data_IF_387282096642
#
_entry.id   IF_387282096642
#
_cell.length_a   1.000
_cell.length_b   1.000
_cell.length_c   1.000
_cell.angle_alpha   90.00
_cell.angle_beta   90.00
_cell.angle_gamma   90.00
#
_symmetry.space_group_name_H-M   'P 1'
#
loop_
_entity.id
_entity.type
_entity.pdbx_description
1 polymer ?
#
# COMPACT_ATOMS: atom_id res chain seq x y z
N UNK A 1 -4.85 -25.73 3.32
CA UNK A 1 -4.40 -25.23 4.04
C UNK A 1 -5.04 -23.72 3.96
N UNK A 2 -5.75 -23.30 4.69
CA UNK A 2 -6.38 -21.76 4.59
C UNK A 2 -7.20 -21.23 6.03
N UNK A 3 -6.62 -21.76 6.89
CA UNK A 3 -7.02 -21.52 8.48
C UNK A 3 -6.50 -20.04 9.31
N UNK A 4 -4.66 -19.97 8.43
CA UNK A 4 -4.07 -18.70 8.88
C UNK A 4 -4.68 -17.56 8.91
N UNK A 5 -5.28 -17.18 7.41
CA UNK A 5 -5.85 -15.83 7.12
C UNK A 5 -6.81 -15.29 8.13
N UNK A 6 -8.12 -16.20 8.25
CA UNK A 6 -8.89 -16.16 8.87
C UNK A 6 -8.87 -15.71 9.89
N UNK A 7 -7.97 -15.81 11.07
CA UNK A 7 -7.00 -16.16 12.26
C UNK A 7 -6.64 -14.48 12.51
N UNK A 8 -5.51 -14.04 11.54
CA UNK A 8 -4.84 -12.98 11.42
C UNK A 8 -5.77 -11.80 11.47
N UNK A 9 -6.79 -11.55 10.21
CA UNK A 9 -8.00 -10.56 10.07
C UNK A 9 -8.84 -10.31 11.88
N UNK A 10 -9.25 -11.57 12.51
CA UNK A 10 -9.52 -11.45 13.28
C UNK A 10 -9.32 -10.65 14.70
N UNK A 11 -7.70 -10.86 14.57
CA UNK A 11 -6.72 -10.47 15.79
C UNK A 11 -6.55 -9.07 15.12
N UNK A 12 -6.54 -9.00 14.18
CA UNK A 12 -6.17 -6.93 13.52
C UNK A 12 -7.69 -6.25 14.19
N UNK A 13 -8.76 -6.88 13.85
CA UNK A 13 -9.70 -6.13 14.31
C UNK A 13 -10.13 -6.36 15.54
N UNK A 14 -9.94 -7.32 16.61
CA UNK A 14 -10.10 -7.47 17.89
C UNK A 14 -8.67 -6.34 18.86
N UNK A 15 -7.76 -6.82 18.16
CA UNK A 15 -6.62 -5.79 18.26
C UNK A 15 -6.70 -4.31 18.59
N UNK A 16 -7.65 -3.49 17.59
CA UNK A 16 -7.57 -2.30 17.03
C UNK A 16 -9.07 -2.03 17.92
N UNK A 17 -9.87 -3.16 17.69
CA UNK A 17 -10.96 -2.85 19.19
C UNK A 17 -10.75 -2.33 20.59
N UNK A 18 -9.67 -3.30 20.96
CA UNK A 18 -9.70 -3.33 22.56
C UNK A 18 -8.79 -2.36 22.75
N UNK A 19 -7.55 -1.59 21.96
CA UNK A 19 -6.54 -0.86 22.04
C UNK A 19 -6.65 0.38 21.51
N UNK A 20 -7.66 0.50 21.12
CA UNK A 20 -7.90 2.32 21.03
C UNK A 20 -8.21 2.90 21.75
N UNK A 21 -7.43 3.53 22.59
CA UNK A 21 -7.59 4.69 23.71
C UNK A 21 -7.62 5.68 23.01
N UNK A 22 -8.05 6.21 21.26
CA UNK A 22 -7.65 7.17 20.91
C UNK A 22 -8.72 7.42 20.07
N UNK A 23 -9.17 8.71 19.66
CA UNK A 23 -10.42 9.26 19.75
C UNK A 23 -11.13 9.14 18.00
N UNK A 24 -10.39 7.82 17.26
CA UNK A 24 -11.52 7.16 15.83
C UNK A 24 -11.28 6.42 16.47
N UNK A 25 -12.39 5.51 15.84
CA UNK A 25 -12.86 3.86 15.81
C UNK A 25 -12.15 4.17 14.14
N UNK A 26 -11.17 3.70 13.76
CA UNK A 26 -11.21 3.70 11.92
C UNK A 26 -11.95 2.30 11.52
N UNK A 27 -13.15 2.45 11.49
CA UNK A 27 -13.97 1.49 10.67
C UNK A 27 -13.27 1.12 9.30
N UNK A 28 -13.42 -0.26 9.08
CA UNK A 28 -12.59 -0.52 7.66
C UNK A 28 -13.20 -2.11 7.32
N UNK A 29 -12.72 -2.73 6.04
CA UNK A 29 -13.59 -4.08 5.94
C UNK A 29 -12.58 -4.52 5.52
N UNK A 30 -12.10 -5.32 5.73
CA UNK A 30 -10.81 -6.29 5.31
C UNK A 30 -11.26 -7.80 4.36
N UNK A 31 -10.55 -7.86 3.28
CA UNK A 31 -10.96 -8.65 2.04
C UNK A 31 -10.05 -9.71 2.41
N UNK A 32 -9.97 -10.89 2.97
CA UNK A 32 -8.67 -11.89 3.23
C UNK A 32 -8.95 -12.68 1.80
N UNK A 33 -9.67 -12.82 0.82
CA UNK A 33 -9.58 -13.27 -0.65
C UNK A 33 -7.98 -12.53 -1.62
N UNK A 34 -8.24 -11.03 -1.15
CA UNK A 34 -7.14 -9.97 -1.78
C UNK A 34 -6.21 -8.91 -0.78
N UNK A 35 -6.44 -9.59 0.45
CA UNK A 35 -5.56 -8.70 1.57
C UNK A 35 -6.28 -7.11 1.57
N UNK A 36 -7.22 -6.93 1.18
CA UNK A 36 -7.57 -5.50 1.04
C UNK A 36 -8.06 -5.08 2.09
N UNK A 37 -7.84 -3.38 2.19
CA UNK A 37 -8.54 -2.91 3.61
C UNK A 37 -9.51 -1.38 2.75
N UNK A 38 -10.47 -1.68 2.96
CA UNK A 38 -11.56 -0.82 2.52
C UNK A 38 -11.87 0.17 3.45
N UNK A 39 -11.91 1.23 3.21
CA UNK A 39 -12.03 2.55 3.53
C UNK A 39 -12.92 3.55 3.52
N UNK A 40 -14.55 3.29 4.32
CA UNK A 40 -16.16 4.18 4.26
C UNK A 40 -15.69 5.69 3.69
N UNK A 41 -16.39 5.91 2.65
CA UNK A 41 -16.24 7.33 2.33
C UNK A 41 -16.65 7.93 3.06
N UNK A 42 -17.49 7.73 4.42
CA UNK A 42 -17.87 8.40 5.17
C UNK A 42 -16.45 8.80 6.34
N UNK A 43 -15.63 8.22 6.15
CA UNK A 43 -14.57 8.32 7.21
C UNK A 43 -13.13 9.42 6.48
N UNK A 44 -13.99 9.78 5.05
CA UNK A 44 -13.39 10.52 4.42
C UNK A 44 -13.88 12.14 4.63
N UNK A 45 -13.02 13.30 5.10
CA UNK A 45 -13.88 14.49 5.62
C UNK A 45 -13.66 15.34 4.54
N UNK A 46 -12.00 15.55 4.31
CA UNK A 46 -11.27 16.22 2.96
C UNK A 46 -11.37 15.71 2.30
N UNK A 47 -11.65 16.99 1.04
CA UNK A 47 -10.99 16.45 -0.20
C UNK A 47 -10.06 15.93 -0.63
N UNK A 48 -8.86 15.78 0.37
CA UNK A 48 -7.33 15.72 -0.17
C UNK A 48 -7.86 14.23 0.23
N UNK A 49 -8.40 13.49 -0.24
CA UNK A 49 -8.52 11.97 -0.05
C UNK A 49 -6.85 11.13 0.50
N UNK A 50 -5.88 11.47 -0.85
CA UNK A 50 -4.67 11.35 -0.50
C UNK A 50 -4.14 11.22 0.33
N UNK A 51 -3.73 12.15 1.31
CA UNK A 51 -3.70 12.57 2.47
C UNK A 51 -4.35 12.09 3.57
N UNK A 52 -5.47 11.89 3.95
CA UNK A 52 -6.45 11.63 4.52
C UNK A 52 -6.02 10.20 4.81
N UNK A 53 -6.36 9.62 3.62
CA UNK A 53 -5.73 7.74 3.41
C UNK A 53 -4.26 7.03 4.04
N UNK A 54 -3.33 8.22 3.73
CA UNK A 54 -1.83 8.10 4.16
C UNK A 54 -1.66 8.10 5.90
N UNK A 55 -2.90 9.08 6.18
CA UNK A 55 -3.03 9.53 7.17
C UNK A 55 -3.22 7.81 7.71
N UNK A 56 -5.06 7.80 7.79
CA UNK A 56 -5.22 6.16 8.08
C UNK A 56 -4.19 5.13 7.81
N UNK A 57 -3.24 4.71 6.69
CA UNK A 57 -2.57 4.08 6.58
C UNK A 57 -1.32 3.88 7.77
N UNK A 58 -0.96 4.93 7.94
CA UNK A 58 0.02 5.44 8.83
C UNK A 58 -0.47 5.19 10.07
N UNK A 59 -1.42 5.35 10.91
CA UNK A 59 -2.22 4.99 11.89
C UNK A 59 -2.66 3.54 12.09
N UNK A 60 -3.38 2.49 10.90
CA UNK A 60 -2.78 1.35 10.88
C UNK A 60 -1.41 0.51 10.83
N UNK A 61 -0.91 1.18 10.34
CA UNK A 61 0.71 0.88 9.92
C UNK A 61 1.15 0.69 11.56
N UNK A 62 1.25 1.96 12.32
CA UNK A 62 1.85 2.06 13.67
C UNK A 62 0.94 1.17 14.82
N UNK A 63 -0.36 1.46 14.55
CA UNK A 63 -1.27 0.70 15.13
C UNK A 63 -0.75 -1.01 15.22
N UNK A 64 -0.50 -1.95 14.37
CA UNK A 64 -0.30 -2.94 14.35
C UNK A 64 0.97 -3.66 14.60
N UNK A 65 1.91 -2.36 14.34
CA UNK A 65 3.55 -2.73 14.32
C UNK A 65 3.84 -2.36 15.64
N UNK A 66 3.52 -1.71 16.34
CA UNK A 66 3.61 -1.36 18.10
C UNK A 66 3.25 -2.41 18.61
N UNK A 67 2.83 -3.19 18.40
CA UNK A 67 2.09 -4.32 18.56
C UNK A 67 3.06 -5.62 18.27
N UNK A 68 3.92 -5.66 17.68
CA UNK A 68 4.63 -6.90 16.71
C UNK A 68 4.88 -7.93 17.73
N UNK A 69 5.51 -7.42 18.59
CA UNK A 69 6.23 -8.23 19.72
C UNK A 69 5.07 -9.20 20.38
N UNK A 70 3.93 -8.78 20.54
CA UNK A 70 2.81 -9.15 21.08
C UNK A 70 1.68 -10.22 20.29
N UNK A 71 1.76 -10.02 18.89
CA UNK A 71 0.93 -10.55 17.99
C UNK A 71 1.93 -11.41 17.09
N UNK A 72 1.39 -12.68 16.80
CA UNK A 72 1.96 -13.20 15.84
C UNK A 72 1.87 -12.43 14.37
N UNK A 73 0.94 -11.00 14.11
CA UNK A 73 1.35 -10.23 13.07
C UNK A 73 2.38 -9.58 12.30
N UNK A 74 3.52 -9.70 13.35
CA UNK A 74 4.66 -9.53 12.69
C UNK A 74 4.82 -8.44 12.30
N UNK A 75 5.36 -7.23 11.42
CA UNK A 75 5.33 -6.36 10.31
C UNK A 75 4.31 -5.88 9.30
N UNK A 76 3.50 -4.95 9.68
CA UNK A 76 2.44 -4.69 8.31
C UNK A 76 3.15 -3.47 7.58
N UNK A 77 2.75 -3.53 5.98
CA UNK A 77 3.05 -2.30 5.79
C UNK A 77 1.79 -2.43 4.65
N UNK A 78 1.14 -0.92 4.64
CA UNK A 78 -0.30 -0.75 3.50
C UNK A 78 0.05 0.00 2.64
N UNK A 79 -0.24 0.08 1.54
CA UNK A 79 0.08 0.66 0.12
C UNK A 79 -1.48 0.77 -0.48
N UNK A 80 -1.65 2.29 -1.10
CA UNK A 80 -2.84 3.13 -1.25
C UNK A 80 -2.70 1.65 -2.87
N UNK A 81 -4.39 1.48 -3.28
CA UNK A 81 -4.83 0.88 -4.52
C UNK A 81 -5.34 1.88 -5.13
N UNK A 82 -4.92 2.23 -6.42
CA UNK A 82 -5.32 3.23 -7.53
C UNK A 82 -5.62 2.90 -8.80
N UNK A 83 -7.46 3.96 -9.00
CA UNK A 83 -7.74 3.69 -10.20
C UNK A 83 -7.14 4.00 -11.45
N UNK A 84 -6.65 5.29 -11.51
CA UNK A 84 -6.18 5.64 -12.54
C UNK A 84 -4.84 5.62 -12.30
N UNK A 85 -4.00 5.29 -12.65
CA UNK A 85 -2.27 5.56 -12.46
C UNK A 85 -1.70 6.41 -13.58
N UNK A 86 -1.12 7.93 -13.14
CA UNK A 86 -0.56 9.09 -13.34
C UNK A 86 0.45 9.46 -12.75
N UNK A 87 1.78 10.05 -13.62
CA UNK A 87 2.68 10.26 -12.88
C UNK A 87 2.97 11.56 -13.38
N UNK A 88 3.43 12.24 -12.43
CA UNK A 88 3.77 14.00 -12.71
C UNK A 88 4.21 14.15 -13.97
N UNK A 89 3.72 14.97 -14.89
CA UNK A 89 4.56 15.38 -16.08
C UNK A 89 6.01 15.79 -15.80
N UNK A 90 6.83 15.52 -16.58
CA UNK A 90 8.49 15.99 -16.42
C UNK A 90 9.62 14.41 -17.41
N UNK A 91 10.51 15.88 -17.06
CA UNK A 91 11.62 15.15 -17.64
C UNK A 91 12.51 14.03 -16.52
N UNK A 92 12.89 12.65 -16.17
CA UNK A 92 13.67 12.58 -15.14
C UNK A 92 14.94 11.82 -15.40
N UNK A 93 15.58 11.86 -15.06
CA UNK A 93 17.08 11.60 -15.29
C UNK A 93 17.45 10.16 -14.45
N UNK A 94 16.80 9.98 -13.28
CA UNK A 94 16.60 9.47 -12.56
C UNK A 94 15.47 9.29 -11.73
N UNK A 95 14.88 8.07 -11.46
CA UNK A 95 13.71 7.59 -10.67
C UNK A 95 14.27 6.32 -9.71
N UNK A 96 13.47 6.74 -8.53
CA UNK A 96 13.50 5.48 -7.36
C UNK A 96 11.98 4.59 -7.18
N UNK A 97 11.88 3.65 -7.81
CA UNK A 97 10.65 2.54 -7.35
C UNK A 97 10.86 1.33 -6.26
N UNK A 98 9.98 2.30 -5.19
CA UNK A 98 9.65 0.97 -4.27
C UNK A 98 8.60 0.40 -4.26
N UNK A 99 8.94 -1.27 -4.48
CA UNK A 99 7.60 -1.87 -4.74
C UNK A 99 7.65 -2.68 -2.96
N UNK A 100 6.56 -2.89 -2.19
CA UNK A 100 6.20 -4.03 -1.51
C UNK A 100 5.64 -4.95 -1.86
N UNK A 101 6.08 -6.39 -1.38
CA UNK A 101 5.27 -7.83 -1.29
C UNK A 101 4.78 -8.02 0.15
N UNK A 102 3.33 -7.89 0.59
CA UNK A 102 3.39 -8.48 1.19
C UNK A 102 3.48 -9.82 1.73
N UNK A 103 3.20 -10.53 0.55
CA UNK A 103 3.51 -12.28 0.97
C UNK A 103 4.54 -12.38 0.67
N UNK A 104 5.67 -11.61 0.29
CA UNK A 104 7.00 -12.17 -0.56
C UNK A 104 7.05 -12.11 -1.76
N UNK A 105 8.70 -11.89 -2.37
CA UNK A 105 8.63 -11.68 -3.56
C UNK A 105 8.26 -13.01 -4.72
N UNK A 106 7.11 -12.92 -5.60
CA UNK A 106 7.07 -13.84 -6.48
C UNK A 106 7.82 -14.30 -7.27
N UNK A 107 8.81 -13.80 -7.59
CA UNK A 107 9.65 -14.48 -8.37
C UNK A 107 11.05 -14.76 -7.73
N UNK A 108 11.37 -14.85 -6.37
CA UNK A 108 12.59 -15.15 -5.76
C UNK A 108 12.29 -15.67 -4.49
N UNK A 109 10.79 -16.24 -4.10
CA UNK A 109 10.84 -16.67 -3.13
C UNK A 109 9.56 -18.30 -3.55
N UNK A 110 9.39 -18.93 -4.99
CA UNK A 110 9.10 -20.18 -5.19
C UNK A 110 10.16 -20.92 -4.29
N UNK A 111 8.89 -20.94 -3.06
CA UNK A 111 9.02 -22.52 -1.60
C UNK A 111 9.26 -21.98 -0.29
N UNK A 112 9.42 -20.45 -0.22
CA UNK A 112 9.17 -20.33 1.06
C UNK A 112 8.44 -18.80 1.58
N UNK A 113 7.77 -17.85 0.64
CA UNK A 113 6.97 -16.78 0.92
C UNK A 113 6.54 -16.75 2.60
N UNK A 114 7.12 -16.35 3.40
CA UNK A 114 6.43 -16.33 4.57
C UNK A 114 6.96 -14.91 5.33
N UNK A 115 7.65 -13.85 4.66
CA UNK A 115 7.83 -12.65 5.29
C UNK A 115 7.90 -11.44 4.12
N UNK A 116 6.86 -10.43 4.47
CA UNK A 116 6.79 -9.32 3.38
C UNK A 116 8.20 -9.01 3.08
N UNK A 117 8.27 -8.22 1.74
CA UNK A 117 9.24 -7.89 0.93
C UNK A 117 9.43 -6.57 0.52
N UNK A 118 9.99 -5.74 1.40
CA UNK A 118 10.53 -4.55 0.40
C UNK A 118 11.78 -4.25 -0.89
N UNK A 119 11.38 -3.76 -1.86
CA UNK A 119 12.46 -4.02 -2.99
C UNK A 119 12.70 -1.94 -3.91
N UNK A 120 13.26 -1.84 -3.18
CA UNK A 120 14.18 -0.22 -3.80
C UNK A 120 14.68 -0.30 -5.26
N UNK A 121 14.32 -0.11 -6.15
CA UNK A 121 15.14 -0.11 -7.17
C UNK A 121 14.82 1.19 -8.17
N UNK A 122 16.73 1.08 -8.41
CA UNK A 122 16.62 2.43 -8.74
C UNK A 122 16.98 2.83 -10.50
N UNK A 123 16.14 3.38 -10.92
CA UNK A 123 16.89 3.58 -12.46
C UNK A 123 17.02 4.70 -13.17
N UNK A 124 18.63 4.56 -13.74
CA UNK A 124 18.83 5.41 -14.19
C UNK A 124 18.87 5.81 -16.27
N UNK A 125 18.64 7.03 -16.54
CA UNK A 125 18.30 7.05 -17.85
C UNK A 125 19.76 6.94 -18.48
N UNK A 126 19.67 6.59 -19.90
CA UNK A 126 20.63 6.75 -20.54
C UNK A 126 21.88 7.74 -20.53
N UNK A 127 22.93 8.17 -21.35
CA UNK A 127 23.66 8.98 -21.53
C UNK A 127 22.94 10.32 -21.84
N UNK A 128 22.54 11.39 -21.80
CA UNK A 128 21.91 12.54 -22.44
C UNK A 128 20.06 12.28 -22.62
N UNK A 129 19.82 10.96 -21.95
CA UNK A 129 18.44 10.60 -22.21
C UNK A 129 17.76 10.84 -20.88
N UNK A 130 16.39 11.00 -20.69
CA UNK A 130 15.45 11.31 -20.08
C UNK A 130 14.54 10.40 -19.78
N UNK A 131 14.26 9.29 -18.50
CA UNK A 131 12.43 9.02 -18.72
C UNK A 131 10.70 9.92 -18.91
N UNK A 132 10.59 9.70 -19.75
CA UNK A 132 9.03 10.71 -19.21
C UNK A 132 7.98 9.77 -18.57
N UNK A 133 7.16 10.82 -18.37
CA UNK A 133 5.84 10.24 -17.73
C UNK A 133 5.13 9.10 -18.07
N UNK A 134 4.89 8.69 -19.44
CA UNK A 134 3.87 7.77 -19.85
C UNK A 134 5.23 6.06 -19.99
N UNK A 135 6.36 6.47 -19.91
CA UNK A 135 7.33 5.04 -19.88
C UNK A 135 7.61 4.74 -18.66
N UNK A 136 7.33 5.89 -17.83
CA UNK A 136 7.52 5.23 -15.85
C UNK A 136 6.09 4.58 -15.70
N UNK A 137 4.85 5.48 -15.70
CA UNK A 137 3.59 4.47 -15.94
C UNK A 137 3.28 3.57 -16.59
N UNK A 138 3.63 2.87 -17.71
CA UNK A 138 3.80 1.85 -18.38
C UNK A 138 4.45 0.74 -17.94
N UNK A 139 5.54 1.12 -17.22
CA UNK A 139 6.34 0.35 -16.57
C UNK A 139 5.95 -0.28 -14.84
N UNK A 140 4.73 0.75 -14.55
CA UNK A 140 4.28 0.48 -13.24
C UNK A 140 3.03 0.72 -13.11
N UNK A 141 2.16 0.85 -13.80
CA UNK A 141 1.11 0.55 -13.66
C UNK A 141 0.49 -0.90 -12.60
N UNK A 142 0.42 -1.98 -13.32
CA UNK A 142 0.36 -3.54 -12.86
C UNK A 142 0.90 -3.47 -11.50
N UNK A 143 1.76 -2.55 -11.30
CA UNK A 143 2.13 -2.71 -9.84
C UNK A 143 1.28 -2.03 -8.92
N UNK A 144 0.90 -0.83 -9.06
CA UNK A 144 0.16 0.12 -8.76
C UNK A 144 -1.35 -0.52 -8.80
N UNK A 145 -1.85 -0.90 -9.56
CA UNK A 145 -3.12 -1.59 -10.01
C UNK A 145 -3.20 -2.65 -8.86
N UNK A 146 -2.11 -3.38 -8.00
CA UNK A 146 -2.13 -4.36 -7.54
C UNK A 146 -1.52 -4.10 -5.90
N UNK A 147 -1.29 -2.76 -5.83
CA UNK A 147 -1.19 -2.16 -4.52
C UNK A 147 0.55 -2.48 -4.25
N UNK A 148 1.20 -3.14 -4.61
CA UNK A 148 3.21 -3.50 -4.96
C UNK A 148 3.38 -2.09 -4.69
N UNK A 149 3.33 -1.37 -5.19
CA UNK A 149 3.78 -0.01 -5.72
C UNK A 149 3.34 0.78 -4.47
N UNK A 150 4.65 1.21 -3.41
CA UNK A 150 4.75 2.14 -2.54
C UNK A 150 5.17 3.37 -2.51
N UNK A 151 6.23 3.34 -3.60
CA UNK A 151 6.46 4.83 -3.99
C UNK A 151 7.24 5.01 -5.67
N UNK A 152 7.29 6.29 -5.87
CA UNK A 152 8.67 6.46 -6.86
C UNK A 152 8.70 8.45 -6.69
N UNK A 153 10.34 8.45 -6.64
CA UNK A 153 10.90 9.13 -6.26
C UNK A 153 12.02 10.14 -7.38
N UNK A 154 11.61 11.01 -7.43
CA UNK A 154 12.61 11.54 -8.26
C UNK A 154 13.50 13.24 -7.59
N UNK A 155 14.15 12.94 -7.49
CA UNK A 155 14.81 14.10 -6.69
C UNK A 155 14.05 14.70 -5.06
N UNK A 156 14.04 13.45 -4.51
CA UNK A 156 13.00 13.73 -3.40
C UNK A 156 11.60 14.23 -3.27
N UNK A 157 11.20 13.80 -4.53
CA UNK A 157 9.81 14.58 -4.38
C UNK A 157 9.07 12.99 -5.08
N UNK A 158 7.73 12.89 -4.47
CA UNK A 158 6.68 11.43 -4.52
C UNK A 158 6.51 11.91 -6.43
N UNK A 159 6.22 11.47 -7.30
CA UNK A 159 6.11 11.31 -8.55
C UNK A 159 4.60 11.15 -8.74
N UNK A 160 3.83 10.32 -8.03
CA UNK A 160 2.42 9.56 -8.41
C UNK A 160 1.68 11.08 -7.88
N UNK A 161 0.83 11.15 -8.93
CA UNK A 161 -0.57 12.26 -9.03
C UNK A 161 -2.24 11.57 -8.37
N UNK A 162 -2.46 10.71 -8.58
CA UNK A 162 -3.19 9.70 -8.29
C UNK A 162 -4.49 10.18 -7.65
N UNK A 163 -5.81 9.26 -8.34
CA UNK A 163 -7.01 9.10 -7.71
C UNK A 163 -6.80 7.71 -6.97
N UNK A 164 -7.88 7.40 -5.63
CA UNK A 164 -7.37 6.16 -5.50
C UNK A 164 -8.68 5.38 -5.23
N UNK A 165 -8.70 4.13 -5.64
CA UNK A 165 -9.62 2.99 -6.67
C UNK A 165 -10.64 3.05 -5.49
N UNK A 166 -11.91 3.63 -5.63
CA UNK A 166 -13.48 3.74 -5.09
C UNK A 166 -14.18 2.65 -5.49
N UNK A 167 -14.42 1.64 -4.62
CA UNK A 167 -15.56 0.37 -4.87
C UNK A 167 -16.71 0.87 -4.21
N UNK A 168 -18.02 0.51 -4.73
CA UNK A 168 -18.93 0.17 -3.82
C UNK A 168 -19.17 -1.76 -3.30
N UNK A 169 -18.84 -2.04 -2.63
CA UNK A 169 -19.47 -2.95 -1.80
C UNK A 169 -20.62 -2.89 -1.80
N UNK A 170 -21.61 -4.06 -2.40
CA UNK A 170 -22.97 -4.25 -2.01
C UNK A 170 -22.50 -5.28 -0.60
N UNK A 171 -23.40 -4.41 0.79
CA UNK A 171 -23.53 -5.73 1.75
C UNK A 171 -24.50 -6.96 1.18
N UNK A 172 -24.13 -7.76 1.24
CA UNK A 172 -25.10 -9.24 0.99
C UNK A 172 -25.97 -9.48 2.23
#
# INVERSE_FOLDING_TARGET
MGITYIDRVNRIEKFLFYNSKDIRVINFYYDTSCEWIYIPVSMLITDDIVNELNSIVSEIEDKINNFKNITDIGNVSVNLVYDDFKIKPGKYKEIIVTKVYPNGHPALDRGKALRAARIETKYKAAQGETFNELEIEDKTKIDAEKGYLSSIFARGKNLIENTILRRNIRED
#
